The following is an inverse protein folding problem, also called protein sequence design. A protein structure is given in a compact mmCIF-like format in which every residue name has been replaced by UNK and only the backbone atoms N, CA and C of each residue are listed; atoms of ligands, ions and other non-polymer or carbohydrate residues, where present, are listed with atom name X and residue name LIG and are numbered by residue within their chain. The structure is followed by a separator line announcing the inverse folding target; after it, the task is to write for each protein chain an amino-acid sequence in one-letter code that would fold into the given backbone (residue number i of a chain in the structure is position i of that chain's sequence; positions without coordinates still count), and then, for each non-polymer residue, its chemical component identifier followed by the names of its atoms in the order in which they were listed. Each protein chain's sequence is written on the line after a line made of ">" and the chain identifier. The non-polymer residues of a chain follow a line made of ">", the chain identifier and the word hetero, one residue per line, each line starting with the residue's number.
data_IF_552915957413
#
_entry.id   IF_552915957413
#
_cell.length_a   1.000
_cell.length_b   1.000
_cell.length_c   1.000
_cell.angle_alpha   90.00
_cell.angle_beta   90.00
_cell.angle_gamma   90.00
#
_symmetry.space_group_name_H-M   'P 1'
#
loop_
_entity.id
_entity.type
_entity.pdbx_description
1 polymer ?
#
# COMPACT_ATOMS: atom_id res chain seq x y z
N UNK A 1 42.93 -40.37 -1.41
CA UNK A 1 42.55 -41.06 -2.56
C UNK A 1 41.23 -41.14 -2.71
N UNK A 2 40.73 -41.48 -3.66
CA UNK A 2 38.94 -41.47 -4.09
C UNK A 2 39.41 -42.90 -5.15
N UNK A 3 38.30 -43.30 -4.42
CA UNK A 3 38.12 -44.85 -5.46
C UNK A 3 36.32 -44.59 -6.11
N UNK A 4 36.67 -45.33 -7.46
CA UNK A 4 35.43 -45.56 -7.78
C UNK A 4 34.36 -46.03 -7.02
N UNK A 5 33.27 -45.42 -7.47
CA UNK A 5 32.27 -45.48 -6.04
C UNK A 5 32.06 -44.97 -4.70
N UNK A 6 33.58 -43.88 -4.68
CA UNK A 6 33.32 -43.56 -2.73
C UNK A 6 32.13 -42.00 -3.55
N UNK A 7 31.08 -41.95 -2.33
CA UNK A 7 29.76 -41.42 -2.05
C UNK A 7 30.30 -39.84 -1.33
N UNK A 8 30.34 -38.51 -1.73
CA UNK A 8 30.14 -37.71 -0.27
C UNK A 8 29.01 -37.39 -0.41
N UNK A 9 28.10 -37.15 1.00
CA UNK A 9 26.73 -36.95 1.08
C UNK A 9 27.06 -35.19 1.74
N UNK A 10 26.19 -34.19 0.86
CA UNK A 10 26.66 -32.45 1.64
C UNK A 10 25.10 -32.55 2.06
N UNK A 11 24.83 -32.36 3.41
CA UNK A 11 23.79 -31.45 4.03
C UNK A 11 23.78 -30.27 4.17
N UNK A 12 23.05 -29.65 3.28
CA UNK A 12 22.98 -28.19 3.35
C UNK A 12 21.62 -27.75 4.21
N UNK A 13 21.86 -27.07 5.24
CA UNK A 13 20.61 -26.85 6.28
C UNK A 13 19.63 -25.36 5.43
N UNK A 14 18.42 -25.37 5.06
CA UNK A 14 17.13 -24.35 4.75
C UNK A 14 17.00 -23.91 5.70
N UNK A 15 17.25 -22.95 6.24
CA UNK A 15 15.85 -22.91 7.57
C UNK A 15 15.71 -21.55 6.98
N UNK A 16 14.29 -21.48 7.42
CA UNK A 16 13.33 -19.83 7.02
C UNK A 16 14.01 -19.05 8.02
N UNK A 17 14.28 -17.95 7.23
CA UNK A 17 15.23 -16.80 7.86
C UNK A 17 14.19 -15.53 8.03
N UNK A 18 14.17 -14.97 9.11
CA UNK A 18 13.34 -13.57 9.22
C UNK A 18 14.69 -12.45 9.69
N UNK A 19 14.54 -11.81 8.30
CA UNK A 19 15.59 -10.38 8.10
C UNK A 19 14.88 -9.44 8.41
N UNK A 20 15.62 -8.68 9.41
CA UNK A 20 14.66 -7.10 9.48
C UNK A 20 15.60 -6.31 8.93
N UNK A 21 15.57 -4.90 8.91
CA UNK A 21 16.27 -3.64 8.27
C UNK A 21 17.06 -3.37 9.51
N UNK A 22 18.29 -2.74 9.31
CA UNK A 22 18.81 -1.91 10.08
C UNK A 22 18.56 -0.80 11.23
N UNK A 23 18.86 -0.38 12.13
CA UNK A 23 17.86 1.20 12.87
C UNK A 23 17.81 1.89 11.40
N UNK A 24 19.05 2.24 10.78
CA UNK A 24 19.16 3.58 9.83
C UNK A 24 18.43 3.12 8.89
N UNK A 25 17.96 2.13 8.37
CA UNK A 25 16.73 2.16 6.73
C UNK A 25 15.40 2.33 7.99
N UNK A 26 14.92 3.60 8.18
CA UNK A 26 13.76 3.58 8.45
C UNK A 26 12.79 3.35 8.28
N UNK A 27 12.31 3.21 6.99
CA UNK A 27 11.54 3.04 5.69
C UNK A 27 11.00 1.70 6.08
N UNK A 28 12.14 0.39 6.65
CA UNK A 28 11.63 -1.11 6.91
C UNK A 28 11.72 -0.68 8.62
N UNK A 29 11.40 0.18 8.53
CA UNK A 29 11.31 -0.57 10.54
C UNK A 29 10.12 -1.04 10.44
N UNK A 30 9.83 -2.28 11.56
CA UNK A 30 8.85 -2.53 11.80
C UNK A 30 8.06 -3.81 10.66
N UNK A 31 9.15 -4.25 9.90
CA UNK A 31 9.10 -5.17 8.92
C UNK A 31 10.10 -6.17 8.57
N UNK A 32 9.48 -7.15 8.04
CA UNK A 32 10.47 -8.84 8.16
C UNK A 32 10.37 -8.81 6.47
N UNK A 33 11.67 -8.98 6.42
CA UNK A 33 11.83 -9.83 4.37
C UNK A 33 12.07 -11.10 5.25
N UNK A 34 11.31 -12.01 4.54
CA UNK A 34 11.48 -13.56 4.41
C UNK A 34 12.64 -14.23 3.81
N UNK A 35 13.40 -15.14 4.42
CA UNK A 35 14.45 -16.32 3.39
C UNK A 35 14.56 -17.59 3.42
N UNK A 36 14.80 -18.03 2.10
CA UNK A 36 14.77 -19.34 2.71
C UNK A 36 15.80 -20.03 2.18
N UNK A 37 17.03 -20.64 2.36
CA UNK A 37 18.26 -20.66 1.64
C UNK A 37 18.88 -19.30 1.49
N UNK A 38 19.62 -19.48 -0.01
CA UNK A 38 20.22 -18.09 -0.22
C UNK A 38 18.65 -17.12 -0.94
N UNK A 39 17.50 -17.43 -0.89
CA UNK A 39 16.53 -16.73 -1.91
C UNK A 39 15.68 -15.79 -0.53
N UNK A 40 15.47 -14.89 -1.49
CA UNK A 40 14.62 -13.96 -0.91
C UNK A 40 13.15 -14.31 -1.30
N UNK A 41 11.76 -13.52 -0.50
CA UNK A 41 10.67 -13.90 -1.07
C UNK A 41 9.69 -12.69 -0.75
N UNK A 42 8.80 -12.54 -1.79
CA UNK A 42 7.72 -11.51 -1.47
C UNK A 42 6.41 -12.52 -1.62
N UNK A 43 5.67 -11.48 -1.02
CA UNK A 43 4.06 -12.04 -1.38
C UNK A 43 3.03 -11.33 -2.49
N UNK A 44 2.68 -11.92 -3.16
CA UNK A 44 2.07 -11.05 -4.03
C UNK A 44 0.21 -11.15 -3.85
N UNK A 45 -0.24 -10.34 -4.53
CA UNK A 45 -1.96 -10.12 -4.65
C UNK A 45 -2.55 -10.55 -5.39
N UNK A 46 -1.83 -11.50 -6.12
CA UNK A 46 -2.72 -12.89 -7.20
C UNK A 46 -3.20 -13.83 -6.51
N UNK A 47 -2.09 -14.31 -4.53
CA UNK A 47 -2.50 -15.06 -4.01
C UNK A 47 -3.35 -14.34 -2.90
N UNK A 48 -3.71 -13.14 -2.89
CA UNK A 48 -4.35 -12.59 -2.03
C UNK A 48 -5.67 -12.12 -2.12
N UNK A 49 -5.94 -12.22 -3.16
CA UNK A 49 -7.06 -11.52 -3.75
C UNK A 49 -7.54 -9.96 -3.39
N UNK A 50 -6.35 -9.66 -3.29
CA UNK A 50 -6.95 -7.96 -2.81
C UNK A 50 -5.48 -7.19 -3.35
N UNK A 51 -5.98 -5.95 -3.59
CA UNK A 51 -4.52 -4.87 -4.19
C UNK A 51 -3.41 -4.60 -2.88
N UNK A 52 -4.45 -4.47 -1.64
CA UNK A 52 -3.95 -4.70 -0.29
C UNK A 52 -2.97 -4.89 0.47
N UNK A 53 -2.11 -5.65 -0.50
CA UNK A 53 -0.58 -6.35 0.53
C UNK A 53 0.15 -5.24 1.41
N UNK A 54 0.09 -4.17 1.31
CA UNK A 54 0.94 -3.39 2.30
C UNK A 54 0.24 -3.38 3.89
N UNK A 55 -1.35 -3.30 3.77
CA UNK A 55 -1.86 -3.77 4.86
C UNK A 55 -1.76 -4.97 5.87
N UNK A 56 -1.03 -6.53 4.97
CA UNK A 56 -0.60 -7.60 5.75
C UNK A 56 0.11 -7.76 6.35
N UNK A 57 0.02 -8.27 7.66
CA UNK A 57 0.64 -8.07 9.08
C UNK A 57 1.32 -9.59 9.34
N UNK A 58 2.42 -10.04 9.48
CA UNK A 58 2.33 -11.37 10.39
C UNK A 58 3.10 -11.27 11.24
N UNK A 59 2.94 -11.73 12.11
CA UNK A 59 3.44 -12.03 14.27
C UNK A 59 4.36 -12.64 13.75
N UNK A 60 5.39 -11.87 14.83
CA UNK A 60 6.65 -12.65 14.91
C UNK A 60 6.86 -13.27 15.15
N UNK A 61 5.56 -14.11 15.75
CA UNK A 61 5.61 -15.62 15.97
C UNK A 61 4.62 -16.88 15.01
N UNK A 62 4.43 -15.84 14.05
CA UNK A 62 3.64 -17.04 13.27
C UNK A 62 4.65 -17.90 12.83
N UNK A 63 3.69 -19.04 12.44
CA UNK A 63 4.59 -20.16 12.26
C UNK A 63 4.89 -20.48 10.15
N UNK A 64 6.03 -20.28 10.01
CA UNK A 64 6.28 -20.66 8.76
C UNK A 64 6.77 -22.22 8.39
N UNK A 65 6.37 -22.35 7.02
CA UNK A 65 6.37 -23.82 6.28
C UNK A 65 7.17 -23.27 5.23
N UNK A 66 7.82 -24.79 4.51
CA UNK A 66 7.98 -24.27 2.99
C UNK A 66 6.94 -26.21 2.29
N UNK A 67 5.97 -25.65 0.99
CA UNK A 67 5.78 -25.92 0.21
C UNK A 67 6.23 -26.18 -0.98
N UNK A 68 6.68 -27.36 -1.86
CA UNK A 68 6.96 -27.37 -3.52
C UNK A 68 5.72 -27.45 -4.19
N UNK A 69 5.65 -26.29 -4.84
CA UNK A 69 4.06 -25.87 -5.86
C UNK A 69 4.69 -26.44 -7.12
N UNK A 70 4.39 -27.60 -8.09
CA UNK A 70 5.52 -27.81 -8.60
C UNK A 70 4.26 -27.53 -10.03
N UNK A 71 2.76 -27.03 -9.69
CA UNK A 71 2.04 -26.14 -11.09
C UNK A 71 2.19 -24.53 -10.92
N UNK A 72 2.50 -24.36 -10.11
CA UNK A 72 2.94 -22.73 -9.64
C UNK A 72 4.03 -22.31 -10.12
N UNK A 73 3.73 -21.27 -11.12
CA UNK A 73 5.35 -20.48 -12.32
C UNK A 73 6.17 -21.72 -12.74
N UNK A 74 6.01 -22.96 -12.89
CA UNK A 74 6.39 -24.05 -13.41
C UNK A 74 7.28 -25.01 -12.24
N UNK A 75 7.18 -24.43 -11.16
CA UNK A 75 7.59 -25.64 -9.86
C UNK A 75 8.01 -24.45 -9.44
N UNK A 76 7.83 -24.31 -8.10
CA UNK A 76 8.38 -23.36 -6.90
C UNK A 76 8.37 -23.58 -5.55
N UNK A 77 9.24 -23.33 -4.77
CA UNK A 77 9.10 -23.55 -3.52
C UNK A 77 8.68 -22.30 -2.71
N UNK A 78 7.22 -22.32 -1.80
CA UNK A 78 6.77 -21.59 -1.23
C UNK A 78 7.09 -21.63 0.61
N UNK A 79 7.22 -20.32 0.88
CA UNK A 79 6.52 -20.47 2.18
C UNK A 79 5.26 -19.51 2.54
N UNK A 80 5.01 -20.90 3.35
CA UNK A 80 3.60 -20.68 3.61
C UNK A 80 3.34 -20.32 5.09
N UNK A 81 2.31 -19.55 5.83
CA UNK A 81 1.77 -19.11 7.03
C UNK A 81 0.31 -18.24 6.87
N UNK A 82 0.11 -17.48 7.93
CA UNK A 82 -1.01 -17.02 8.21
C UNK A 82 -0.21 -15.41 8.22
N UNK A 83 -1.39 -14.45 8.06
CA UNK A 83 -1.16 -13.08 8.39
C UNK A 83 -2.38 -13.41 9.87
N UNK A 84 -1.91 -11.97 10.45
CA UNK A 84 -2.98 -11.73 11.77
C UNK A 84 -4.45 -11.81 11.90
N UNK A 85 -4.94 -11.59 10.52
CA UNK A 85 -6.42 -11.79 9.83
C UNK A 85 -6.69 -13.33 9.39
N UNK A 86 -6.07 -13.96 10.06
CA UNK A 86 -6.05 -15.46 9.79
C UNK A 86 -6.32 -15.81 8.10
N UNK A 87 -6.03 -14.72 7.33
CA UNK A 87 -5.59 -15.13 5.80
C UNK A 87 -4.38 -15.83 5.52
N UNK A 88 -4.46 -16.77 4.88
CA UNK A 88 -3.29 -17.69 3.89
C UNK A 88 -2.58 -16.75 3.32
N UNK A 89 -1.40 -16.84 4.12
CA UNK A 89 0.12 -16.36 3.22
C UNK A 89 1.37 -17.22 2.28
N UNK A 90 1.15 -17.29 1.30
CA UNK A 90 2.12 -17.85 0.23
C UNK A 90 2.73 -16.61 -0.41
N UNK A 91 3.92 -16.66 0.46
CA UNK A 91 5.05 -16.69 -0.62
C UNK A 91 6.10 -17.28 -1.30
N UNK A 92 6.41 -16.42 -2.44
CA UNK A 92 7.34 -17.11 -3.77
C UNK A 92 8.78 -16.56 -3.73
N UNK A 93 9.48 -16.78 -4.08
CA UNK A 93 10.93 -16.57 -4.71
C UNK A 93 10.76 -15.24 -5.28
N UNK A 94 11.37 -14.28 -4.46
CA UNK A 94 11.22 -12.81 -5.70
C UNK A 94 11.71 -13.12 -7.07
N UNK A 95 12.71 -14.02 -7.63
CA UNK A 95 13.22 -14.15 -9.20
C UNK A 95 12.34 -14.60 -9.73
N UNK A 96 11.13 -15.31 -9.38
CA UNK A 96 9.83 -15.66 -9.89
C UNK A 96 8.25 -14.46 -9.62
N UNK A 97 8.98 -12.87 -9.27
CA UNK A 97 8.09 -12.02 -9.19
C UNK A 97 7.38 -11.29 -10.22
N UNK A 98 6.31 -10.79 -10.45
CA UNK A 98 5.32 -10.12 -11.09
C UNK A 98 4.90 -10.91 -12.12
N UNK A 99 5.04 -12.06 -12.35
CA UNK A 99 5.28 -13.16 -13.39
C UNK A 99 3.54 -13.37 -13.50
N UNK A 100 2.75 -12.88 -13.01
CA UNK A 100 1.26 -13.26 -12.84
C UNK A 100 0.15 -11.48 -12.39
N UNK A 101 1.19 -10.57 -12.38
CA UNK A 101 0.45 -9.37 -12.91
C UNK A 101 -0.06 -8.92 -10.77
N UNK A 102 -0.16 -7.59 -11.13
CA UNK A 102 -0.88 -7.01 -9.58
C UNK A 102 0.28 -6.56 -9.10
N UNK A 103 0.56 -6.68 -7.27
CA UNK A 103 0.97 -5.86 -6.86
C UNK A 103 2.23 -7.20 -6.13
N UNK A 104 3.47 -6.58 -5.61
CA UNK A 104 4.26 -7.56 -4.83
C UNK A 104 4.88 -7.04 -3.53
N UNK A 105 5.06 -7.67 -2.58
CA UNK A 105 6.11 -6.79 -1.75
C UNK A 105 6.81 -8.11 -0.67
N UNK A 106 7.96 -7.54 -0.31
CA UNK A 106 9.23 -8.27 0.38
C UNK A 106 9.16 -8.07 1.21
N UNK A 107 8.88 -6.78 1.95
CA UNK A 107 8.92 -6.10 3.40
C UNK A 107 7.74 -6.47 3.69
N UNK A 108 7.70 -7.33 4.66
CA UNK A 108 6.40 -7.39 5.65
C UNK A 108 6.26 -6.78 6.76
N UNK A 109 5.29 -6.19 6.99
CA UNK A 109 4.82 -5.68 8.30
C UNK A 109 4.47 -6.88 9.67
N UNK A 110 5.79 -6.54 10.65
CA UNK A 110 5.32 -7.32 11.52
C UNK A 110 4.29 -6.77 12.82
N UNK A 111 4.27 -4.98 12.75
CA UNK A 111 3.42 -4.35 13.73
C UNK A 111 1.72 -3.45 13.26
N UNK A 112 1.11 -3.90 14.09
CA UNK A 112 -0.20 -3.12 13.42
C UNK A 112 -0.30 -1.49 13.53
N UNK A 113 -0.57 -0.81 12.17
CA UNK A 113 -0.25 0.15 11.55
C UNK A 113 -0.98 1.06 12.93
N UNK A 114 -0.78 1.87 13.62
CA UNK A 114 -1.97 3.26 14.45
C UNK A 114 -2.82 3.57 13.51
N UNK A 115 -3.91 3.28 13.51
CA UNK A 115 -5.01 4.10 12.49
C UNK A 115 -4.95 5.06 12.40
N UNK A 116 -5.16 5.82 11.82
CA UNK A 116 -5.10 7.58 12.04
C UNK A 116 -6.77 7.68 11.11
N UNK A 117 -6.84 6.61 10.16
CA UNK A 117 -8.59 7.53 9.64
C UNK A 117 -9.27 5.85 9.47
N UNK A 118 -10.16 5.08 10.79
CA UNK A 118 -10.28 3.77 10.15
C UNK A 118 -11.66 3.78 9.03
N UNK A 119 -12.34 4.81 8.51
CA UNK A 119 -13.12 4.90 8.04
C UNK A 119 -12.13 4.67 6.70
N UNK A 120 -11.38 5.48 6.31
CA UNK A 120 -10.09 5.96 5.23
C UNK A 120 -9.31 4.04 4.95
N UNK A 121 -9.21 3.59 6.27
CA UNK A 121 -8.33 2.59 6.60
C UNK A 121 -9.08 1.22 6.07
N UNK A 122 -10.23 1.33 6.08
CA UNK A 122 -11.35 0.12 5.41
C UNK A 122 -11.81 0.22 4.64
N UNK A 123 -11.74 1.73 3.51
CA UNK A 123 -11.96 1.84 2.10
C UNK A 123 -11.46 1.41 1.34
N UNK A 124 -11.95 0.85 -0.20
CA UNK A 124 -11.53 0.40 -1.29
C UNK A 124 -10.97 1.55 -1.76
N UNK A 125 -9.99 2.40 -2.02
CA UNK A 125 -9.22 3.50 -3.12
C UNK A 125 -9.29 3.11 -4.31
N UNK A 126 -9.82 3.79 -5.47
CA UNK A 126 -9.73 4.25 -6.66
C UNK A 126 -9.15 5.66 -6.76
N UNK A 127 -8.82 5.68 -8.56
CA UNK A 127 -8.33 7.15 -8.89
C UNK A 127 -8.98 7.24 -10.37
N UNK A 128 -8.64 8.02 -11.37
CA UNK A 128 -8.74 8.51 -12.78
C UNK A 128 -7.81 7.69 -13.02
N UNK A 129 -6.54 8.26 -13.14
CA UNK A 129 -5.44 7.46 -13.28
C UNK A 129 -4.50 7.10 -12.26
N UNK A 130 -3.50 6.38 -12.08
CA UNK A 130 -2.12 6.38 -11.16
C UNK A 130 -0.99 5.99 -12.36
N UNK A 131 0.20 6.53 -11.79
CA UNK A 131 1.42 6.50 -12.95
C UNK A 131 1.55 5.06 -12.41
N UNK A 132 2.60 4.49 -13.08
CA UNK A 132 2.67 2.87 -13.39
C UNK A 132 4.46 2.89 -11.73
N UNK A 133 4.34 3.38 -11.34
CA UNK A 133 5.60 3.83 -10.57
C UNK A 133 4.91 3.96 -9.31
N UNK A 134 3.70 4.48 -9.09
CA UNK A 134 2.85 4.95 -7.77
C UNK A 134 1.94 4.03 -7.58
N UNK A 135 1.43 4.17 -6.11
CA UNK A 135 0.46 3.46 -5.89
C UNK A 135 -0.80 3.58 -5.05
N UNK A 136 -1.79 3.56 -5.90
CA UNK A 136 -3.59 4.65 -5.45
C UNK A 136 -3.49 4.53 -3.86
N UNK A 137 -3.01 3.36 -3.47
CA UNK A 137 -3.12 2.43 -2.29
C UNK A 137 -2.49 3.18 -0.99
N UNK A 138 -1.32 3.59 -1.40
CA UNK A 138 -0.71 4.93 -0.85
C UNK A 138 -1.62 5.67 0.00
N UNK A 139 -2.48 6.51 -0.40
CA UNK A 139 -3.54 7.68 0.27
C UNK A 139 -4.05 7.03 1.38
N UNK A 140 -4.28 6.16 1.63
CA UNK A 140 -4.72 4.87 2.90
C UNK A 140 -3.94 4.33 3.75
N UNK A 141 -2.98 4.11 3.70
CA UNK A 141 -1.99 2.92 4.21
C UNK A 141 -1.67 3.71 5.79
N UNK A 142 -1.76 4.58 6.02
CA UNK A 142 -2.17 4.47 7.73
C UNK A 142 -0.21 5.52 8.15
N UNK A 143 0.21 4.99 7.10
CA UNK A 143 1.36 6.32 7.37
C UNK A 143 1.39 7.53 7.79
N UNK A 144 1.79 8.11 8.79
CA UNK A 144 1.88 9.68 9.04
C UNK A 144 3.02 10.34 8.45
N UNK A 145 2.33 10.86 6.97
CA UNK A 145 4.02 11.63 6.81
C UNK A 145 4.90 12.20 7.36
N UNK A 146 6.07 12.09 7.44
CA UNK A 146 7.27 12.95 8.32
C UNK A 146 7.02 14.86 6.92
N UNK A 147 6.63 14.72 5.81
CA UNK A 147 6.93 15.77 4.98
C UNK A 147 6.52 15.51 4.02
N UNK A 148 6.48 16.38 3.02
CA UNK A 148 5.58 15.95 1.62
C UNK A 148 6.79 15.54 0.72
N UNK A 149 7.72 14.89 1.12
CA UNK A 149 8.55 14.19 0.06
C UNK A 149 8.85 12.72 0.51
N UNK A 150 7.81 12.63 2.00
CA UNK A 150 7.78 11.25 2.29
C UNK A 150 7.78 10.54 1.28
N UNK A 151 8.24 9.34 1.27
CA UNK A 151 8.11 8.01 0.88
C UNK A 151 8.35 7.13 1.16
N UNK A 152 8.19 6.58 3.08
CA UNK A 152 8.15 5.69 3.61
C UNK A 152 7.43 5.03 3.06
N UNK A 153 6.13 4.92 2.83
CA UNK A 153 5.22 4.25 1.91
C UNK A 153 5.32 4.57 0.23
N UNK A 154 4.24 3.68 -0.30
CA UNK A 154 3.51 4.74 -1.52
C UNK A 154 2.81 5.53 -1.59
N UNK A 155 2.61 6.41 -2.74
CA UNK A 155 1.70 7.34 -2.50
C UNK A 155 1.40 7.38 -3.83
N UNK A 156 0.13 8.00 -3.95
CA UNK A 156 -0.86 8.26 -5.18
C UNK A 156 0.33 9.61 -5.80
N UNK A 157 -0.04 8.97 -7.20
CA UNK A 157 1.13 10.53 -8.20
C UNK A 157 0.28 9.96 -9.78
N UNK A 158 -0.18 11.16 -10.45
CA UNK A 158 -0.72 10.61 -11.75
C UNK A 158 -0.05 11.44 -12.47
N UNK A 159 1.18 11.55 -12.62
CA UNK A 159 2.32 11.87 -13.81
C UNK A 159 2.08 10.73 -14.88
N UNK A 160 2.11 11.12 -16.14
CA UNK A 160 2.32 12.50 -16.82
C UNK A 160 1.02 13.44 -17.48
N UNK A 161 -0.56 12.67 -16.37
CA UNK A 161 -1.31 13.19 -16.53
C UNK A 161 -1.76 14.45 -15.65
N UNK A 162 -2.55 15.48 -16.17
CA UNK A 162 -2.42 16.95 -15.47
C UNK A 162 -4.22 16.89 -16.12
N UNK A 163 -4.51 18.45 -15.84
CA UNK A 163 -5.68 18.58 -15.49
C UNK A 163 -6.74 18.87 -14.55
N UNK A 164 -7.87 17.97 -14.62
CA UNK A 164 -8.57 17.41 -13.63
C UNK A 164 -8.69 16.21 -13.50
N UNK A 165 -8.29 15.88 -12.14
CA UNK A 165 -7.73 13.96 -11.62
C UNK A 165 -8.82 13.79 -10.64
N UNK A 166 -8.77 12.76 -10.22
CA UNK A 166 -9.42 12.19 -8.95
C UNK A 166 -8.82 11.20 -8.42
N UNK A 167 -8.95 11.05 -6.76
CA UNK A 167 -9.21 10.13 -5.77
C UNK A 167 -10.47 9.81 -5.43
N UNK A 168 -10.67 8.42 -4.84
CA UNK A 168 -11.58 8.09 -4.56
C UNK A 168 -11.72 7.31 -3.59
N UNK A 169 -12.56 7.46 -2.59
CA UNK A 169 -12.29 5.74 -1.67
C UNK A 169 -14.24 5.37 -1.61
N UNK A 170 -14.44 4.08 -2.33
CA UNK A 170 -15.52 3.43 -2.03
C UNK A 170 -15.21 2.69 -0.32
N UNK A 171 -16.58 3.03 0.40
CA UNK A 171 -16.38 2.55 1.70
C UNK A 171 -17.13 0.89 1.91
N UNK A 172 -16.75 0.40 2.43
CA UNK A 172 -16.83 -0.77 2.97
C UNK A 172 -19.01 -1.03 3.96
N UNK A 173 -19.38 0.58 4.25
CA UNK A 173 -20.57 0.50 4.54
C UNK A 173 -20.90 1.74 4.33
N UNK A 174 -21.93 2.32 5.54
CA UNK A 174 -22.72 3.68 5.03
C UNK A 174 -22.04 4.46 6.15
N UNK A 175 -21.27 5.85 6.33
CA UNK A 175 -21.07 6.22 7.14
C UNK A 175 -21.46 8.05 7.43
N UNK A 176 -21.83 8.29 8.54
CA UNK A 176 -21.71 9.87 8.32
C UNK A 176 -20.02 10.53 8.60
N UNK A 177 -20.12 11.43 7.61
CA UNK A 177 -18.08 12.56 7.48
C UNK A 177 -18.69 13.53 7.56
N UNK A 178 -17.80 14.29 7.58
CA UNK A 178 -18.07 16.40 8.07
C UNK A 178 -16.43 16.40 8.58
N UNK A 179 -15.55 15.84 7.97
CA UNK A 179 -13.97 16.13 8.10
C UNK A 179 -13.00 15.47 7.00
N UNK A 180 -12.11 16.03 6.86
CA UNK A 180 -10.98 15.42 5.77
C UNK A 180 -9.77 15.94 5.41
N UNK A 181 -8.96 15.08 5.76
CA UNK A 181 -7.92 15.86 5.98
C UNK A 181 -6.53 15.30 4.52
N UNK A 182 -6.30 15.93 3.67
CA UNK A 182 -5.31 16.00 2.94
C UNK A 182 -4.06 16.13 3.03
N UNK A 183 -2.94 15.35 2.28
CA UNK A 183 -1.41 15.32 3.09
C UNK A 183 -0.81 15.43 1.32
N UNK A 184 -0.44 16.66 0.80
CA UNK A 184 -0.12 17.07 -0.69
C UNK A 184 1.54 16.38 -1.03
N UNK A 185 1.81 15.64 -1.81
CA UNK A 185 3.18 15.05 -2.10
C UNK A 185 3.84 16.40 -3.09
N UNK A 186 5.03 15.91 -2.99
CA UNK A 186 6.16 16.67 -4.13
C UNK A 186 7.58 16.02 -4.23
N UNK A 187 7.84 15.73 -5.45
CA UNK A 187 9.13 15.80 -5.89
C UNK A 187 10.05 17.02 -6.27
N UNK A 188 9.44 18.08 -6.50
CA UNK A 188 10.18 19.38 -6.86
C UNK A 188 9.94 19.24 -8.31
N UNK A 189 9.70 18.53 -9.02
CA UNK A 189 9.49 18.12 -10.60
C UNK A 189 8.16 17.82 -11.13
N UNK A 190 8.09 16.38 -11.50
CA UNK A 190 6.90 16.26 -11.84
C UNK A 190 5.73 16.16 -11.59
N UNK A 191 5.74 15.81 -9.74
CA UNK A 191 4.40 15.76 -8.90
C UNK A 191 4.59 16.82 -8.38
N UNK A 192 3.72 17.88 -8.04
CA UNK A 192 3.16 18.94 -7.67
C UNK A 192 2.25 18.88 -6.79
N UNK A 193 1.65 20.19 -5.77
CA UNK A 193 0.54 20.19 -5.25
C UNK A 193 -0.34 20.71 -6.59
N UNK A 194 -1.51 20.91 -6.08
CA UNK A 194 -2.53 21.19 -7.08
C UNK A 194 -2.85 22.35 -6.82
N UNK A 195 -3.37 22.67 -8.06
CA UNK A 195 -4.10 24.80 -7.64
C UNK A 195 -5.00 24.79 -6.95
N UNK A 196 -5.80 23.45 -7.06
CA UNK A 196 -7.26 23.29 -5.97
C UNK A 196 -7.75 22.19 -6.55
N UNK A 197 -8.70 21.72 -5.38
CA UNK A 197 -9.70 20.81 -5.23
C UNK A 197 -10.81 20.94 -4.38
N UNK A 198 -12.02 19.53 -4.50
CA UNK A 198 -12.61 20.08 -4.14
C UNK A 198 -13.41 18.43 -3.75
N UNK A 199 -14.23 18.35 -2.79
CA UNK A 199 -14.78 16.71 -2.08
C UNK A 199 -16.01 17.07 -2.25
N UNK A 200 -16.88 15.19 -2.77
CA UNK A 200 -17.85 15.22 -3.11
C UNK A 200 -18.17 13.94 -2.55
N UNK A 201 -18.96 13.16 -2.43
CA UNK A 201 -19.79 12.34 -1.67
C UNK A 201 -20.86 11.76 -2.50
N UNK A 202 -20.87 10.60 -2.59
CA UNK A 202 -21.88 9.43 -3.35
C UNK A 202 -23.02 9.72 -2.82
N UNK A 203 -24.41 9.87 -3.50
CA UNK A 203 -25.92 10.08 -3.48
C UNK A 203 -26.36 9.25 -4.31
N UNK A 204 -26.84 8.11 -3.90
CA UNK A 204 -27.03 6.62 -4.86
C UNK A 204 -26.02 6.78 -5.93
N UNK A 205 -26.19 6.77 -7.20
CA UNK A 205 -25.52 6.52 -8.18
C UNK A 205 -24.63 7.92 -8.93
N UNK A 206 -24.85 9.30 -8.03
CA UNK A 206 -24.51 10.57 -8.28
C UNK A 206 -23.73 11.30 -7.02
N UNK A 207 -22.44 11.71 -8.18
CA UNK A 207 -21.48 12.46 -6.79
C UNK A 207 -21.95 13.74 -6.90
N UNK A 208 -21.43 14.17 -5.34
CA UNK A 208 -23.07 15.63 -4.91
C UNK A 208 -21.35 16.53 -4.28
N UNK A 209 -21.21 18.04 -4.62
CA UNK A 209 -20.54 18.08 -3.89
C UNK A 209 -20.81 18.71 -2.62
N UNK A 210 -20.08 18.27 -1.51
CA UNK A 210 -20.12 18.60 0.33
C UNK A 210 -20.74 20.15 -0.06
N UNK A 211 -21.37 20.58 1.01
CA UNK A 211 -21.65 21.81 1.22
C UNK A 211 -21.10 22.47 2.29
N UNK A 212 -20.88 23.84 3.04
CA UNK A 212 -19.97 24.26 3.97
C UNK A 212 -18.78 23.84 4.31
N UNK A 213 -18.02 23.51 2.90
CA UNK A 213 -16.61 23.56 3.10
C UNK A 213 -15.75 25.06 3.79
N UNK A 214 -15.41 24.62 4.17
CA UNK A 214 -14.13 25.52 5.08
C UNK A 214 -13.19 26.08 4.82
N UNK A 215 -12.85 25.16 3.35
CA UNK A 215 -12.04 25.85 2.44
C UNK A 215 -11.07 24.66 2.36
N UNK A 216 -10.44 24.67 0.84
CA UNK A 216 -9.29 23.74 -0.31
C UNK A 216 -8.26 23.56 -0.07
N UNK A 217 -7.09 23.59 0.96
CA UNK A 217 -5.78 23.78 1.81
C UNK A 217 -4.78 23.35 0.01
N UNK A 218 -3.93 23.92 -0.31
CA UNK A 218 -2.56 23.27 -1.03
C UNK A 218 -1.35 23.21 -0.53
N UNK A 219 -1.43 23.61 0.61
CA UNK A 219 0.00 23.69 1.35
C UNK A 219 0.36 22.69 1.74
N UNK A 220 2.46 22.65 1.15
CA UNK A 220 3.10 21.54 1.54
C UNK A 220 3.47 21.42 3.31
N UNK A 221 3.89 19.98 3.61
CA UNK A 221 4.38 19.73 4.93
C UNK A 221 3.36 19.74 5.89
N UNK A 222 2.16 19.76 5.66
CA UNK A 222 1.34 19.74 6.57
C UNK A 222 -0.43 19.30 6.25
N UNK A 223 -1.08 18.88 6.85
CA UNK A 223 -2.50 18.56 6.89
C UNK A 223 -3.35 19.52 6.89
N UNK A 224 -3.92 19.50 5.52
CA UNK A 224 -5.14 20.24 4.75
C UNK A 224 -6.37 19.97 5.25
N UNK A 225 -6.70 20.42 6.21
CA UNK A 225 -8.09 20.27 6.78
C UNK A 225 -9.27 20.80 5.96
N UNK A 226 -10.46 20.36 5.77
CA UNK A 226 -11.58 20.53 5.31
C UNK A 226 -12.61 20.14 6.34
N UNK A 227 -13.39 21.15 7.09
CA UNK A 227 -14.72 20.72 8.14
C UNK A 227 -15.89 21.19 6.68
N UNK A 228 -16.79 19.99 7.16
CA UNK A 228 -17.94 20.49 5.81
C UNK A 228 -19.27 19.91 6.82
N UNK A 229 -20.49 20.28 6.12
CA UNK A 229 -21.98 19.73 6.50
C UNK A 229 -21.83 18.19 6.83
N UNK A 230 -22.28 17.51 7.52
CA UNK A 230 -22.19 16.35 7.41
C UNK A 230 -22.81 15.60 6.43
N UNK A 231 -22.33 14.46 5.87
CA UNK A 231 -23.27 13.68 5.17
C UNK A 231 -23.26 11.94 5.46
N UNK A 232 -24.09 11.64 5.06
CA UNK A 232 -24.24 9.81 5.38
C UNK A 232 -24.40 9.59 3.76
N UNK A 233 -23.13 8.57 3.60
CA UNK A 233 -22.67 7.95 2.35
C UNK A 233 -21.97 6.87 2.52
N UNK A 234 -21.85 6.54 1.49
CA UNK A 234 -20.76 4.93 1.63
C UNK A 234 -19.60 5.23 0.16
N UNK A 235 -19.28 6.58 0.05
CA UNK A 235 -18.10 6.90 -0.64
C UNK A 235 -17.94 8.60 -0.86
N UNK A 236 -16.74 8.78 -1.09
CA UNK A 236 -16.28 10.03 -1.11
C UNK A 236 -15.51 10.22 -2.53
N UNK A 237 -15.41 11.46 -3.48
CA UNK A 237 -13.75 11.50 -4.37
C UNK A 237 -13.60 13.36 -4.41
N UNK A 238 -12.40 13.22 -4.53
CA UNK A 238 -11.57 14.57 -4.19
C UNK A 238 -11.17 14.85 -5.67
N UNK A 239 -11.83 15.61 -6.23
CA UNK A 239 -11.52 16.42 -7.13
C UNK A 239 -10.17 17.22 -7.96
N UNK A 240 -9.75 17.18 -8.30
CA UNK A 240 -7.78 17.51 -8.16
C UNK A 240 -7.57 18.38 -9.36
N UNK A 241 -7.32 19.22 -9.32
CA UNK A 241 -6.87 20.42 -10.37
C UNK A 241 -4.86 20.28 -10.52
N UNK A 242 -4.65 19.82 -11.58
CA UNK A 242 -3.18 19.95 -11.60
C UNK A 242 -3.23 21.99 -11.66
N UNK A 243 -1.85 21.79 -10.91
CA UNK A 243 -1.10 22.87 -10.34
C UNK A 243 0.04 23.11 -11.39
N UNK A 244 1.02 23.48 -11.26
CA UNK A 244 2.66 23.67 -12.08
C UNK A 244 3.16 22.31 -13.30
N UNK A 245 2.65 21.09 -12.76
CA UNK A 245 2.35 19.56 -12.77
C UNK A 245 1.32 18.69 -12.28
N UNK A 246 1.74 17.47 -12.79
CA UNK A 246 0.20 16.43 -11.67
C UNK A 246 0.57 16.17 -10.68
N UNK A 247 -0.77 16.20 -10.01
CA UNK A 247 -0.89 16.55 -8.33
C UNK A 247 -0.57 14.63 -8.08
N UNK A 248 -0.10 14.88 -7.10
CA UNK A 248 0.29 13.65 -6.14
C UNK A 248 -0.39 14.17 -4.46
N UNK A 249 -0.98 12.79 -3.60
CA UNK A 249 -0.93 12.91 -2.43
C UNK A 249 -0.46 11.48 -1.68
N UNK A 250 0.11 12.21 -0.28
CA UNK A 250 1.11 10.92 0.34
C UNK A 250 -0.18 10.18 0.89
N UNK A 251 -0.90 10.80 1.92
CA UNK A 251 -1.91 10.62 2.78
C UNK A 251 -3.37 11.14 2.85
N UNK A 252 -4.14 10.54 3.22
CA UNK A 252 -5.79 11.10 3.22
C UNK A 252 -6.96 10.21 4.34
N UNK A 253 -7.47 11.48 4.62
CA UNK A 253 -8.13 10.50 6.22
C UNK A 253 -9.31 11.40 5.95
N UNK A 254 -10.15 10.39 6.22
CA UNK A 254 -11.68 11.07 6.21
C UNK A 254 -12.02 10.89 7.78
N UNK A 255 -13.08 11.27 8.20
CA UNK A 255 -13.65 11.25 9.58
C UNK A 255 -15.03 11.29 9.66
#
# INVERSE_FOLDING_TARGET
>A
TWNAGDTIEIVLPMPIIRTRAIPQVTADANKVALQYGPLVYNIESADLGTSRIIQKIISDDASLSTTWRGSLLGGVMTIDGTFENDATMNAIPNYARNNRGGRSMVWIREEAVTVISPIAYAATPSASYTSSWEDVNGINDQLVPADSRDRAGPIWGCWPEEGQQWIQYDFDGYYTIDHTDMYWFTDGGGLMPPSSWYLTYKSGSNWVTVSGASGYGTALDRWNSVDFNAVYTNGVRAYINSGSASPAVVEWKIE
#
